data_IF_347956624476
#
_entry.id   IF_347956624476
#
_cell.length_a   1.000
_cell.length_b   1.000
_cell.length_c   1.000
_cell.angle_alpha   90.00
_cell.angle_beta   90.00
_cell.angle_gamma   90.00
#
_symmetry.space_group_name_H-M   'P 1'
#
loop_
_entity.id
_entity.type
_entity.pdbx_description
1 polymer ?
#
# COMPACT_ATOMS: atom_id res chain seq x y z
N UNK A 1 -10.75 -14.42 12.29
CA UNK A 1 -12.23 -13.87 12.01
C UNK A 1 -12.96 -13.60 10.81
N UNK A 2 -13.85 -14.67 10.33
CA UNK A 2 -14.95 -14.66 9.12
C UNK A 2 -15.44 -13.44 8.98
N UNK A 3 -15.47 -12.67 8.69
CA UNK A 3 -16.54 -11.58 8.35
C UNK A 3 -18.08 -12.09 7.14
N UNK A 4 -18.92 -11.30 7.38
CA UNK A 4 -20.21 -11.73 6.64
C UNK A 4 -19.85 -12.60 5.34
N UNK A 5 -20.55 -13.76 5.33
CA UNK A 5 -19.99 -14.24 4.00
C UNK A 5 -21.52 -14.09 2.94
N UNK A 6 -20.65 -13.29 1.93
CA UNK A 6 -21.83 -13.14 0.56
C UNK A 6 -22.59 -14.40 0.31
N UNK A 7 -23.67 -13.89 0.34
CA UNK A 7 -24.86 -15.08 -0.41
C UNK A 7 -24.28 -15.63 -1.60
N UNK A 8 -24.76 -16.96 -2.04
CA UNK A 8 -24.11 -17.81 -3.31
C UNK A 8 -22.77 -18.32 -3.08
N UNK A 9 -21.73 -17.93 -1.90
CA UNK A 9 -20.39 -18.18 -1.61
C UNK A 9 -20.41 -19.41 -0.88
N UNK A 10 -19.33 -20.59 -1.01
CA UNK A 10 -19.66 -21.79 -0.38
C UNK A 10 -18.30 -21.76 0.20
N UNK A 11 -17.94 -21.37 1.59
CA UNK A 11 -16.65 -21.45 2.04
C UNK A 11 -16.32 -22.23 3.15
N UNK A 12 -15.14 -22.61 2.51
CA UNK A 12 -14.62 -24.07 3.63
C UNK A 12 -12.91 -23.23 4.28
N UNK A 13 -13.44 -23.20 5.95
CA UNK A 13 -12.48 -22.51 6.86
C UNK A 13 -11.14 -23.90 7.03
N UNK A 14 -10.11 -23.68 6.47
CA UNK A 14 -9.54 -24.41 6.73
C UNK A 14 -8.34 -23.82 7.81
N UNK A 15 -8.37 -24.91 9.29
CA UNK A 15 -7.51 -24.24 10.46
C UNK A 15 -5.68 -24.27 9.92
N UNK A 16 -5.58 -23.48 11.01
CA UNK A 16 -4.05 -23.34 11.04
C UNK A 16 -3.45 -24.97 11.56
N UNK A 17 -2.57 -25.58 11.07
CA UNK A 17 -1.91 -26.52 11.54
C UNK A 17 -0.36 -26.41 11.15
N UNK A 18 0.75 -26.14 12.02
CA UNK A 18 1.83 -25.84 12.44
C UNK A 18 2.61 -25.08 13.26
N UNK A 19 3.15 -25.10 13.58
CA UNK A 19 4.30 -24.21 14.54
C UNK A 19 4.76 -22.73 14.31
N UNK A 20 5.31 -22.88 13.23
CA UNK A 20 5.86 -22.05 12.22
C UNK A 20 5.40 -21.58 11.30
N UNK A 21 5.20 -19.98 10.07
CA UNK A 21 5.00 -19.62 9.42
C UNK A 21 4.91 -20.27 8.56
N UNK A 22 6.26 -21.10 8.23
CA UNK A 22 6.50 -22.01 7.12
C UNK A 22 5.69 -23.24 6.94
N UNK A 23 5.63 -24.10 8.05
CA UNK A 23 4.83 -25.07 8.26
C UNK A 23 3.31 -24.72 8.14
N UNK A 24 2.42 -23.38 8.56
CA UNK A 24 1.79 -23.15 8.29
C UNK A 24 1.52 -22.91 7.05
N UNK A 25 2.08 -22.44 6.53
CA UNK A 25 1.66 -22.49 4.85
C UNK A 25 1.87 -23.21 3.95
N UNK A 26 2.57 -24.28 4.45
CA UNK A 26 2.76 -25.76 3.91
C UNK A 26 1.63 -26.59 3.79
N UNK A 27 1.11 -26.92 4.84
CA UNK A 27 0.31 -27.56 5.65
C UNK A 27 -1.58 -26.83 4.90
N UNK A 28 -1.57 -25.51 4.86
CA UNK A 28 -2.71 -24.75 4.05
C UNK A 28 -2.86 -24.95 2.79
N UNK A 29 -1.28 -24.96 2.08
CA UNK A 29 -1.67 -25.61 0.22
C UNK A 29 -2.22 -26.87 0.50
N UNK A 30 -1.62 -27.63 1.04
CA UNK A 30 -1.91 -29.41 1.18
C UNK A 30 -3.60 -29.52 1.35
N UNK A 31 -3.69 -29.05 1.86
CA UNK A 31 -5.51 -29.00 2.73
C UNK A 31 -6.06 -27.96 2.04
N UNK A 32 -5.81 -27.06 1.10
CA UNK A 32 -6.62 -26.58 -0.07
C UNK A 32 -6.41 -27.78 -1.15
N UNK A 33 -5.48 -28.20 -1.58
CA UNK A 33 -5.51 -29.33 -2.25
C UNK A 33 -6.15 -30.55 -1.97
N UNK A 34 -6.47 -30.76 -0.70
CA UNK A 34 -7.31 -32.37 -0.31
C UNK A 34 -8.83 -31.48 -0.21
N UNK A 35 -9.04 -30.56 0.13
CA UNK A 35 -10.30 -29.75 0.30
C UNK A 35 -10.91 -29.70 -1.43
N UNK A 36 -10.42 -30.06 -2.52
CA UNK A 36 -10.34 -29.84 -3.77
C UNK A 36 -10.70 -31.14 -4.67
N UNK A 37 -10.02 -32.20 -3.91
CA UNK A 37 -10.54 -33.65 -4.11
C UNK A 37 -11.77 -34.04 -4.85
N UNK A 38 -12.59 -33.41 -3.90
CA UNK A 38 -14.34 -33.85 -4.50
C UNK A 38 -15.08 -32.67 -5.15
N UNK A 39 -13.91 -31.55 -5.48
CA UNK A 39 -14.64 -30.62 -6.48
C UNK A 39 -13.76 -30.20 -7.43
N UNK A 40 -14.07 -29.99 -9.27
CA UNK A 40 -13.28 -30.20 -10.07
C UNK A 40 -13.59 -28.34 -10.17
N UNK A 41 -12.87 -27.48 -9.54
CA UNK A 41 -12.90 -25.78 -9.99
C UNK A 41 -12.79 -25.89 -11.53
N UNK A 42 -12.88 -24.72 -12.55
CA UNK A 42 -12.69 -24.41 -14.15
C UNK A 42 -11.56 -23.68 -13.80
N UNK A 43 -11.08 -23.29 -12.74
CA UNK A 43 -9.92 -22.09 -12.50
C UNK A 43 -9.75 -21.58 -10.59
N UNK A 44 -8.45 -21.67 -10.42
CA UNK A 44 -7.46 -21.78 -9.17
C UNK A 44 -7.16 -20.30 -8.83
N UNK A 45 -7.95 -19.41 -8.42
CA UNK A 45 -7.51 -17.92 -8.39
C UNK A 45 -7.07 -17.94 -6.80
N UNK A 46 -5.73 -17.18 -6.81
CA UNK A 46 -4.85 -17.55 -5.53
C UNK A 46 -4.80 -15.69 -5.02
N UNK A 47 -4.96 -15.52 -3.66
CA UNK A 47 -4.72 -14.03 -3.12
C UNK A 47 -3.18 -14.26 -2.51
N UNK A 48 -2.86 -15.65 -2.14
CA UNK A 48 -1.24 -15.86 -1.71
C UNK A 48 -1.04 -16.49 -2.77
N UNK A 49 0.66 -16.39 -2.14
CA UNK A 49 1.51 -17.16 -2.98
C UNK A 49 1.61 -18.98 -2.86
N UNK A 50 1.61 -19.67 -3.44
CA UNK A 50 1.54 -21.18 -3.53
C UNK A 50 1.38 -21.71 -5.03
N UNK A 51 1.54 -22.74 -4.96
CA UNK A 51 1.43 -23.61 -6.38
C UNK A 51 1.03 -23.64 -6.80
N UNK A 52 0.65 -24.60 -8.43
CA UNK A 52 -1.00 -24.43 -8.72
C UNK A 52 -1.85 -23.66 -9.01
N UNK A 53 -1.99 -22.41 -9.44
CA UNK A 53 -2.89 -21.67 -9.61
C UNK A 53 -3.02 -21.23 -11.05
N UNK A 54 -3.75 -20.82 -11.63
CA UNK A 54 -4.45 -20.70 -12.86
C UNK A 54 -4.09 -19.26 -12.63
N UNK A 55 -4.58 -18.27 -12.42
CA UNK A 55 -4.51 -17.10 -11.77
C UNK A 55 -3.74 -16.50 -10.24
N UNK A 56 -2.93 -15.84 -10.34
CA UNK A 56 -2.65 -14.98 -9.49
C UNK A 56 -2.80 -13.83 -8.99
N UNK A 57 -3.24 -12.62 -7.93
CA UNK A 57 -4.01 -11.60 -7.91
C UNK A 57 -2.35 -11.36 -7.09
N UNK A 58 -1.01 -10.28 -7.53
CA UNK A 58 -0.42 -10.26 -6.86
C UNK A 58 -0.35 -8.86 -5.95
N UNK A 59 -1.21 -9.38 -4.44
CA UNK A 59 -1.24 -8.05 -3.54
C UNK A 59 -0.07 -8.17 -3.31
N UNK A 60 1.21 -8.75 -2.89
CA UNK A 60 2.57 -8.42 -2.27
C UNK A 60 3.77 -8.16 -3.21
N UNK A 61 4.58 -7.63 -2.63
CA UNK A 61 5.83 -7.72 -3.00
C UNK A 61 6.50 -8.64 -3.60
N UNK A 62 7.61 -8.73 -4.22
CA UNK A 62 8.20 -9.88 -5.02
C UNK A 62 9.61 -10.21 -3.82
N UNK A 63 9.50 -11.18 -3.49
CA UNK A 63 10.18 -11.22 -2.26
C UNK A 63 11.49 -11.37 -2.31
N UNK A 64 12.02 -12.10 -4.21
CA UNK A 64 13.18 -11.87 -4.40
C UNK A 64 14.17 -10.85 -4.02
N UNK A 65 13.36 -10.04 -4.84
CA UNK A 65 14.17 -8.25 -4.43
C UNK A 65 13.98 -8.19 -3.07
N UNK A 66 13.41 -8.86 -1.94
CA UNK A 66 13.57 -8.19 -0.39
C UNK A 66 14.70 -9.04 0.08
N UNK A 67 14.50 -10.73 -0.43
CA UNK A 67 15.56 -11.40 -0.26
C UNK A 67 17.02 -10.73 -0.60
N UNK A 68 17.68 -10.10 -1.55
CA UNK A 68 18.54 -8.88 -1.38
C UNK A 68 19.23 -8.39 -0.45
N UNK A 69 18.04 -7.79 0.52
CA UNK A 69 18.30 -7.25 1.53
C UNK A 69 18.70 -8.21 2.95
N UNK A 70 18.52 -9.22 2.73
CA UNK A 70 18.94 -10.69 3.80
C UNK A 70 19.99 -11.15 3.74
N UNK A 71 20.56 -11.19 5.02
CA UNK A 71 21.76 -11.77 5.23
C UNK A 71 22.09 -13.22 4.89
N UNK A 72 22.81 -13.62 4.80
CA UNK A 72 23.29 -15.02 4.64
C UNK A 72 22.67 -16.30 5.26
N UNK A 73 22.91 -16.01 6.77
CA UNK A 73 22.01 -17.09 7.57
C UNK A 73 20.68 -16.94 7.43
N UNK A 74 19.75 -15.72 7.04
CA UNK A 74 18.13 -15.71 7.01
C UNK A 74 18.12 -16.53 5.56
N UNK A 75 19.21 -16.05 4.81
CA UNK A 75 18.62 -17.36 3.05
C UNK A 75 19.07 -18.65 3.24
N UNK A 76 19.30 -19.39 4.60
CA UNK A 76 19.41 -20.66 4.96
C UNK A 76 18.34 -21.20 5.52
N UNK A 77 17.28 -20.31 5.85
CA UNK A 77 16.10 -20.85 6.67
C UNK A 77 15.40 -21.63 5.84
N UNK A 78 14.22 -22.61 6.77
CA UNK A 78 13.15 -23.24 6.04
C UNK A 78 12.03 -22.24 5.27
N UNK A 79 11.77 -21.11 6.03
CA UNK A 79 10.78 -19.97 5.35
C UNK A 79 11.30 -19.34 4.36
N UNK A 80 12.99 -18.92 4.08
CA UNK A 80 13.45 -18.28 2.69
C UNK A 80 13.36 -19.43 2.14
N UNK A 81 13.76 -20.10 1.86
CA UNK A 81 13.27 -22.19 0.91
C UNK A 81 12.13 -21.82 0.08
N UNK A 82 11.41 -21.56 1.07
CA UNK A 82 9.84 -22.38 0.78
C UNK A 82 8.74 -20.83 -0.03
N UNK A 83 9.30 -20.14 0.16
CA UNK A 83 8.90 -18.48 0.14
C UNK A 83 9.35 -17.99 -1.92
N UNK A 84 10.74 -18.38 -1.76
CA UNK A 84 11.68 -18.63 -2.58
C UNK A 84 10.76 -19.65 -3.85
N UNK A 85 10.45 -21.21 -3.48
CA UNK A 85 9.87 -21.97 -3.92
C UNK A 85 8.77 -21.32 -4.46
N UNK A 86 7.69 -20.90 -3.68
CA UNK A 86 6.14 -20.60 -3.81
C UNK A 86 6.29 -19.24 -4.71
N UNK A 87 7.69 -18.45 -4.67
CA UNK A 87 7.37 -17.83 -5.86
C UNK A 87 7.56 -18.07 -7.06
N UNK A 88 8.89 -18.88 -7.07
CA UNK A 88 9.37 -19.55 -8.79
C UNK A 88 7.83 -20.77 -9.27
N UNK A 89 7.24 -21.04 -8.61
CA UNK A 89 6.38 -21.92 -8.92
C UNK A 89 5.34 -20.94 -9.22
N UNK A 90 4.89 -19.58 -9.13
CA UNK A 90 3.66 -18.71 -9.84
C UNK A 90 4.81 -18.10 -11.00
N UNK A 91 5.68 -17.70 -10.85
CA UNK A 91 6.25 -16.23 -11.49
C UNK A 91 7.59 -17.23 -12.81
N UNK A 92 8.17 -18.39 -12.40
CA UNK A 92 9.29 -18.59 -13.27
C UNK A 92 8.74 -18.90 -14.84
N UNK A 93 9.09 -19.06 -16.21
CA UNK A 93 9.24 -19.83 -16.95
C UNK A 93 8.77 -20.54 -17.42
N UNK A 94 8.81 -21.92 -16.90
CA UNK A 94 8.02 -23.27 -16.57
C UNK A 94 6.92 -22.77 -16.16
N UNK A 95 5.88 -22.24 -15.07
CA UNK A 95 4.84 -21.86 -14.96
C UNK A 95 3.27 -21.18 -16.52
N UNK A 96 2.36 -21.98 -15.95
CA UNK A 96 1.08 -21.09 -16.52
C UNK A 96 1.24 -20.53 -16.11
N UNK A 97 0.77 -20.41 -15.15
CA UNK A 97 -0.03 -19.13 -14.11
C UNK A 97 0.04 -17.62 -14.60
N UNK A 98 -1.23 -17.43 -15.31
CA UNK A 98 -1.30 -15.71 -15.52
C UNK A 98 -1.45 -14.95 -13.81
N UNK A 99 -1.03 -13.50 -13.70
CA UNK A 99 -0.57 -12.90 -12.91
C UNK A 99 -0.88 -11.41 -13.24
N UNK A 100 -2.19 -11.44 -12.26
CA UNK A 100 -3.12 -9.85 -12.29
C UNK A 100 -1.66 -9.29 -11.43
N UNK A 101 -0.63 -8.25 -12.31
CA UNK A 101 0.17 -7.43 -10.83
C UNK A 101 -0.94 -6.02 -11.16
N UNK A 102 -0.01 -5.23 -9.85
CA UNK A 102 -0.70 -3.82 -9.14
C UNK A 102 -0.08 -2.93 -9.96
N UNK A 103 1.28 -2.95 -10.63
CA UNK A 103 1.66 -1.55 -11.11
C UNK A 103 2.96 -2.37 -12.22
N UNK A 104 3.39 -0.71 -12.91
CA UNK A 104 4.73 -2.00 -14.22
C UNK A 104 5.74 -2.48 -13.16
N UNK A 105 6.16 -1.63 -11.82
CA UNK A 105 7.25 -1.40 -11.15
C UNK A 105 7.52 -3.06 -10.96
N UNK A 106 5.99 -3.62 -10.01
CA UNK A 106 6.25 -4.93 -9.57
C UNK A 106 6.31 -6.08 -11.19
N UNK A 107 5.46 -5.53 -12.21
CA UNK A 107 5.79 -6.69 -13.10
C UNK A 107 7.24 -6.97 -13.55
N UNK A 108 7.98 -5.68 -13.78
CA UNK A 108 9.19 -5.38 -14.17
C UNK A 108 10.16 -6.15 -13.26
N UNK A 109 9.83 -6.21 -11.89
CA UNK A 109 10.42 -7.22 -10.84
C UNK A 109 10.00 -8.76 -10.81
N UNK A 110 8.74 -9.33 -11.31
CA UNK A 110 8.80 -10.40 -11.66
C UNK A 110 9.14 -10.83 -13.05
N UNK A 111 9.41 -9.89 -14.18
CA UNK A 111 10.81 -10.38 -15.11
C UNK A 111 11.95 -10.53 -15.35
N UNK A 112 12.72 -9.24 -13.91
CA UNK A 112 13.89 -8.85 -13.78
C UNK A 112 14.38 -10.22 -12.88
N UNK A 113 13.54 -11.08 -11.66
CA UNK A 113 13.92 -12.27 -10.74
C UNK A 113 13.34 -13.12 -11.58
N UNK A 114 12.74 -13.68 -12.42
CA UNK A 114 11.84 -14.77 -12.35
C UNK A 114 12.02 -15.43 -13.47
N UNK A 115 12.15 -14.34 -14.90
CA UNK A 115 12.46 -14.05 -16.57
C UNK A 115 10.61 -14.27 -16.67
N UNK A 116 9.84 -13.95 -15.93
CA UNK A 116 8.68 -14.17 -16.24
C UNK A 116 7.93 -13.73 -17.54
N UNK A 117 7.55 -14.40 -18.38
CA UNK A 117 6.75 -13.92 -20.08
C UNK A 117 6.01 -12.57 -19.69
N UNK A 118 6.04 -11.61 -20.53
CA UNK A 118 5.25 -10.87 -20.48
C UNK A 118 3.60 -11.06 -20.26
N UNK A 119 3.60 -11.93 -21.55
CA UNK A 119 2.48 -12.11 -22.08
C UNK A 119 1.55 -13.11 -20.67
N UNK A 120 1.92 -13.16 -19.46
CA UNK A 120 1.30 -13.78 -18.33
C UNK A 120 0.98 -12.41 -17.58
N UNK A 121 1.56 -11.31 -17.76
CA UNK A 121 1.46 -10.54 -16.71
C UNK A 121 0.34 -9.81 -17.18
N UNK A 122 -0.59 -9.08 -16.32
CA UNK A 122 -1.85 -8.74 -16.59
C UNK A 122 -1.35 -7.77 -15.34
N UNK A 123 -1.67 -6.00 -15.80
CA UNK A 123 -2.08 -4.60 -14.80
C UNK A 123 -2.93 -4.49 -14.76
N UNK A 124 -3.63 -5.00 -13.58
CA UNK A 124 -5.06 -4.18 -12.82
C UNK A 124 -4.92 -3.37 -12.95
N UNK A 125 -6.26 -2.57 -13.22
CA UNK A 125 -6.11 -1.07 -12.56
C UNK A 125 -6.20 -1.05 -10.79
N UNK A 126 -6.74 -0.10 -10.59
CA UNK A 126 -6.42 0.61 -8.97
C UNK A 126 -8.10 0.14 -9.19
N UNK A 127 -8.54 0.17 -7.81
CA UNK A 127 -9.88 -0.68 -6.95
C UNK A 127 -9.72 -0.24 -5.34
N UNK A 128 -10.08 1.34 -5.81
CA UNK A 128 -11.01 1.49 -4.18
C UNK A 128 -12.43 1.54 -4.42
N UNK A 129 -13.28 1.55 -2.83
CA UNK A 129 -14.20 1.77 -2.60
C UNK A 129 -15.14 3.00 -3.64
N UNK A 130 -16.53 2.65 -4.00
CA UNK A 130 -16.84 3.69 -4.60
C UNK A 130 -17.22 4.53 -3.74
N UNK A 131 -17.95 4.20 -2.50
CA UNK A 131 -18.18 4.89 -1.15
C UNK A 131 -17.32 5.95 -0.78
N UNK A 132 -15.94 6.23 -1.28
CA UNK A 132 -14.90 7.01 -0.70
C UNK A 132 -15.41 8.27 -1.14
N UNK A 133 -16.11 8.21 -1.51
CA UNK A 133 -16.50 9.86 -2.34
C UNK A 133 -17.15 10.51 -1.28
N UNK A 134 -18.25 9.76 -0.41
CA UNK A 134 -19.25 10.39 -0.22
C UNK A 134 -18.79 10.46 1.29
N UNK A 135 -17.73 10.84 1.43
CA UNK A 135 -17.72 11.28 3.42
C UNK A 135 -17.19 12.61 3.52
N UNK A 136 -17.94 12.81 4.05
CA UNK A 136 -18.03 14.30 4.60
C UNK A 136 -16.43 14.78 5.45
N UNK A 137 -15.82 16.05 5.00
CA UNK A 137 -14.68 16.47 5.44
C UNK A 137 -14.50 16.71 6.95
N UNK A 138 -13.88 16.79 7.98
CA UNK A 138 -14.16 16.50 9.18
C UNK A 138 -13.32 17.84 9.92
N UNK A 139 -13.65 18.83 10.50
CA UNK A 139 -12.98 19.86 11.00
C UNK A 139 -11.46 19.41 11.77
N UNK A 140 -10.59 19.13 11.55
CA UNK A 140 -9.35 18.53 11.74
C UNK A 140 -9.07 19.85 12.97
N UNK A 141 -9.11 20.82 12.61
CA UNK A 141 -8.39 22.27 13.31
C UNK A 141 -9.39 22.26 14.85
N UNK A 142 -10.59 21.99 14.74
CA UNK A 142 -11.19 21.86 16.44
C UNK A 142 -11.19 20.40 16.70
N UNK A 143 -11.58 19.33 16.54
CA UNK A 143 -10.81 18.07 16.68
C UNK A 143 -9.60 17.67 17.57
N UNK A 144 -8.74 18.17 17.27
CA UNK A 144 -7.46 18.25 17.82
C UNK A 144 -6.60 19.60 18.18
N UNK A 145 -7.96 20.53 18.42
CA UNK A 145 -7.22 22.09 18.76
C UNK A 145 -6.08 22.27 18.20
N UNK A 146 -5.81 22.13 16.59
CA UNK A 146 -5.08 23.09 16.28
C UNK A 146 -5.08 24.18 15.96
N UNK A 147 -4.16 25.55 15.63
CA UNK A 147 -4.77 26.62 15.30
C UNK A 147 -4.91 26.97 13.63
N UNK A 148 -5.95 27.91 13.41
CA UNK A 148 -6.10 27.68 11.91
C UNK A 148 -4.69 28.46 11.38
N UNK A 149 -4.32 28.08 9.76
CA UNK A 149 -3.59 28.24 9.07
C UNK A 149 -2.49 27.03 9.27
N UNK A 150 -2.25 26.61 10.21
CA UNK A 150 -1.38 25.68 10.69
C UNK A 150 -1.48 24.28 9.72
N UNK A 151 0.04 23.86 8.69
CA UNK A 151 -0.61 22.54 7.81
C UNK A 151 -0.94 21.26 8.53
N UNK A 152 -1.81 20.62 7.32
CA UNK A 152 -2.39 19.53 8.48
C UNK A 152 -1.44 18.44 7.25
N UNK A 153 -0.40 17.51 8.10
CA UNK A 153 -0.07 16.58 7.12
C UNK A 153 -0.49 15.05 7.91
N UNK A 154 -1.18 14.67 6.22
CA UNK A 154 -1.68 12.86 7.14
C UNK A 154 -0.90 11.91 6.74
N UNK A 155 -0.50 11.19 7.68
CA UNK A 155 -0.10 10.06 7.26
C UNK A 155 -1.20 8.70 8.00
N UNK A 156 -1.05 7.60 6.78
CA UNK A 156 -2.09 6.65 6.76
C UNK A 156 -1.29 4.92 6.94
N UNK A 157 -2.05 4.40 7.50
CA UNK A 157 -1.57 2.70 7.82
C UNK A 157 -1.20 2.20 8.77
N UNK A 158 -1.14 1.12 8.88
CA UNK A 158 -0.58 0.06 9.71
C UNK A 158 0.99 -0.39 9.46
N UNK A 159 1.61 -0.76 10.37
CA UNK A 159 3.05 -0.85 9.71
C UNK A 159 3.57 0.29 9.89
N UNK A 160 3.52 1.32 10.83
CA UNK A 160 4.45 2.11 10.59
C UNK A 160 6.33 2.22 10.40
N UNK A 161 6.66 1.31 10.66
CA UNK A 161 7.84 1.05 10.07
C UNK A 161 7.98 1.35 8.98
N UNK A 162 7.62 0.57 8.44
CA UNK A 162 7.46 0.02 6.67
C UNK A 162 7.52 0.94 5.84
N UNK A 163 6.13 1.52 6.55
CA UNK A 163 5.70 2.88 5.82
C UNK A 163 6.38 4.35 6.48
N UNK A 164 7.20 4.45 6.71
CA UNK A 164 8.42 5.29 7.42
C UNK A 164 8.50 6.62 8.18
N UNK A 165 7.01 6.25 9.26
CA UNK A 165 6.40 7.09 10.02
C UNK A 165 7.74 7.72 10.71
N UNK A 166 8.86 7.62 10.44
CA UNK A 166 9.84 8.00 11.25
C UNK A 166 10.59 9.18 10.60
N UNK A 167 10.68 8.76 9.25
CA UNK A 167 10.59 9.98 8.16
C UNK A 167 10.15 11.18 8.11
N UNK A 168 8.80 10.59 8.33
CA UNK A 168 7.41 11.70 8.58
C UNK A 168 7.57 12.70 9.52
N UNK A 169 7.74 12.40 10.48
CA UNK A 169 8.37 13.01 11.76
C UNK A 169 9.57 13.96 11.66
N UNK A 170 10.45 13.01 10.74
CA UNK A 170 11.99 14.13 10.75
C UNK A 170 11.69 15.40 10.14
N UNK A 171 11.13 14.96 8.98
CA UNK A 171 10.10 15.83 8.14
C UNK A 171 9.03 16.70 8.44
N UNK A 172 8.43 16.41 9.58
CA UNK A 172 7.50 17.75 10.36
C UNK A 172 8.76 18.62 11.31
N UNK A 173 9.30 18.10 11.57
CA UNK A 173 10.25 18.41 12.41
C UNK A 173 11.33 19.41 12.14
N UNK A 174 11.71 19.55 10.81
CA UNK A 174 12.57 20.23 9.47
C UNK A 174 11.47 21.36 9.34
N UNK A 175 10.16 21.01 9.15
CA UNK A 175 9.11 22.39 8.85
C UNK A 175 9.35 23.13 10.20
N UNK A 176 9.05 22.70 10.79
CA UNK A 176 8.65 23.47 12.19
C UNK A 176 10.01 24.59 12.64
N UNK A 177 11.53 23.67 12.36
CA UNK A 177 12.53 24.08 12.22
C UNK A 177 12.71 25.94 11.61
N UNK A 178 12.10 25.49 10.17
CA UNK A 178 11.83 26.65 8.98
C UNK A 178 10.79 27.72 9.44
N UNK A 179 9.94 27.35 10.56
CA UNK A 179 9.06 27.99 10.90
C UNK A 179 7.39 27.94 10.00
N UNK A 180 7.31 27.08 9.40
CA UNK A 180 6.52 26.13 8.74
C UNK A 180 5.50 25.56 10.14
N UNK A 181 4.65 26.20 10.68
CA UNK A 181 3.79 25.66 11.41
C UNK A 181 2.82 24.49 11.04
N UNK A 182 2.97 23.62 11.36
CA UNK A 182 2.75 22.18 10.79
C UNK A 182 2.16 20.88 11.83
N UNK A 183 1.43 20.54 11.27
CA UNK A 183 0.61 19.08 12.32
C UNK A 183 1.22 17.58 11.69
N UNK A 184 1.12 16.63 12.02
CA UNK A 184 1.40 15.25 11.89
C UNK A 184 0.34 14.49 12.13
N UNK A 185 -0.61 14.50 11.44
CA UNK A 185 -1.80 13.52 11.94
C UNK A 185 -2.21 11.63 11.40
N UNK A 186 -1.78 11.11 12.51
CA UNK A 186 -1.16 9.79 12.33
C UNK A 186 -2.45 8.85 12.56
N UNK A 187 -3.05 8.03 11.70
CA UNK A 187 -4.05 7.18 11.18
C UNK A 187 -3.65 5.47 10.74
N UNK A 188 -3.92 4.65 12.34
CA UNK A 188 -3.53 3.40 11.84
C UNK A 188 -3.04 2.85 12.86
N UNK A 189 -3.36 1.19 12.70
CA UNK A 189 -3.06 -0.14 13.75
C UNK A 189 -1.52 -0.07 14.04
N UNK A 190 -1.00 0.59 14.81
CA UNK A 190 0.39 -0.18 15.13
C UNK A 190 0.66 1.06 16.42
N UNK A 191 1.99 1.15 16.94
CA UNK A 191 2.60 0.96 18.34
C UNK A 191 2.96 2.62 17.93
N UNK A 192 2.72 3.49 18.68
CA UNK A 192 3.28 4.91 19.01
C UNK A 192 4.90 4.98 19.29
N UNK A 193 4.58 4.03 20.71
CA UNK A 193 6.11 3.83 21.43
C UNK A 193 7.27 4.06 20.66
N UNK A 194 7.57 3.12 19.92
CA UNK A 194 8.60 3.10 19.36
C UNK A 194 9.41 4.59 18.46
N UNK A 195 8.32 5.25 18.75
CA UNK A 195 8.89 7.05 18.30
C UNK A 195 8.58 8.42 19.27
N UNK A 196 8.46 7.63 20.27
CA UNK A 196 9.06 8.46 21.63
C UNK A 196 10.40 8.97 21.49
N UNK A 197 11.07 8.53 21.04
CA UNK A 197 12.67 8.93 21.29
C UNK A 197 12.61 10.56 20.07
N UNK A 198 11.92 10.14 19.52
CA UNK A 198 12.13 11.23 18.02
C UNK A 198 11.15 12.68 18.07
N UNK A 199 10.16 12.27 19.64
CA UNK A 199 9.28 13.04 20.44
C UNK A 199 9.88 13.53 21.35
N UNK A 200 11.06 13.66 21.90
CA UNK A 200 11.75 14.46 23.48
C UNK A 200 11.11 15.58 23.21
N UNK A 201 11.31 16.41 22.09
CA UNK A 201 10.99 18.16 22.39
C UNK A 201 9.29 18.00 22.08
N UNK A 202 8.51 18.84 23.15
CA UNK A 202 7.89 18.82 23.71
C UNK A 202 7.01 19.87 23.01
N UNK A 203 7.46 20.75 22.27
CA UNK A 203 6.61 21.36 20.99
C UNK A 203 6.59 20.88 19.91
N UNK A 204 7.63 19.83 19.44
CA UNK A 204 7.18 18.66 18.30
C UNK A 204 6.56 17.56 18.58
N UNK A 205 6.68 16.99 20.24
CA UNK A 205 5.20 16.17 20.57
C UNK A 205 3.81 16.59 20.22
N UNK A 206 4.19 17.50 20.78
CA UNK A 206 2.54 18.77 20.45
C UNK A 206 2.22 18.59 19.39
N UNK A 207 2.62 17.92 18.24
CA UNK A 207 2.14 18.62 16.83
C UNK A 207 1.99 16.98 15.84
N UNK A 208 2.51 15.89 16.79
CA UNK A 208 2.08 14.67 16.01
C UNK A 208 1.19 14.76 17.16
N UNK A 209 -0.46 13.86 16.28
CA UNK A 209 -1.52 12.90 16.49
C UNK A 209 -1.75 12.06 16.21
N UNK A 210 -1.34 10.88 16.92
CA UNK A 210 -2.11 9.86 16.95
C UNK A 210 -3.10 9.34 17.52
N UNK A 211 -4.30 8.42 16.09
CA UNK A 211 -5.71 8.86 16.33
C UNK A 211 -5.99 7.52 15.98
N UNK A 212 -5.10 6.20 16.24
CA UNK A 212 -5.35 4.93 15.67
C UNK A 212 -6.35 4.28 15.04
N UNK A 213 -6.70 3.29 14.53
CA UNK A 213 -7.47 2.78 13.63
C UNK A 213 -8.71 3.68 13.38
N UNK A 214 -8.83 4.26 12.26
CA UNK A 214 -10.42 5.05 11.41
C UNK A 214 -10.95 4.74 10.70
N UNK A 215 -12.24 4.59 10.83
CA UNK A 215 -13.43 4.34 9.46
C UNK A 215 -14.01 5.43 8.98
N UNK A 216 -13.35 6.75 9.44
CA UNK A 216 -14.02 7.85 8.38
C UNK A 216 -12.15 8.40 7.61
N UNK A 217 -11.09 7.92 7.11
CA UNK A 217 -9.99 8.44 6.72
C UNK A 217 -10.37 9.13 5.41
N UNK A 218 -11.25 8.55 4.52
CA UNK A 218 -11.73 9.52 3.64
C UNK A 218 -11.97 11.26 3.94
N UNK A 219 -12.80 11.20 5.51
CA UNK A 219 -12.95 12.76 5.78
C UNK A 219 -11.77 13.40 6.30
N UNK A 220 -10.45 12.63 6.86
CA UNK A 220 -9.21 13.09 6.72
C UNK A 220 -8.65 13.71 5.86
N UNK A 221 -8.57 12.83 4.96
CA UNK A 221 -8.04 13.60 3.27
C UNK A 221 -8.49 14.15 2.96
N UNK A 222 -9.86 14.52 3.00
CA UNK A 222 -10.85 15.59 2.49
C UNK A 222 -10.03 16.93 3.15
N UNK A 223 -9.85 17.20 4.16
CA UNK A 223 -9.34 18.03 5.14
C UNK A 223 -8.13 18.51 5.38
N UNK A 224 -7.06 17.66 4.87
CA UNK A 224 -5.91 17.92 5.45
C UNK A 224 -4.99 18.63 3.79
N UNK A 225 -3.74 18.72 4.21
CA UNK A 225 -2.93 19.69 3.19
C UNK A 225 -2.46 18.74 2.13
N UNK A 226 -2.02 17.62 2.67
CA UNK A 226 -1.01 16.67 2.16
C UNK A 226 -0.72 15.42 2.97
N UNK A 227 -1.08 14.44 1.60
CA UNK A 227 -0.58 13.03 2.42
C UNK A 227 0.93 12.85 2.17
N UNK A 228 1.73 12.70 3.43
CA UNK A 228 3.01 12.11 3.24
C UNK A 228 3.04 10.47 3.88
N UNK A 229 3.72 10.12 2.38
CA UNK A 229 3.81 8.83 2.92
C UNK A 229 5.72 8.11 2.35
N UNK A 230 6.08 8.48 2.96
CA UNK A 230 7.60 7.88 3.15
C UNK A 230 7.83 6.22 3.20
N UNK A 231 7.36 5.96 2.36
CA UNK A 231 7.27 4.40 2.46
C UNK A 231 8.79 3.59 2.64
N UNK A 232 9.60 2.38 2.84
CA UNK A 232 10.48 1.76 2.84
C UNK A 232 10.24 0.48 1.37
N UNK A 233 9.02 0.24 1.48
CA UNK A 233 8.35 -0.39 0.51
C UNK A 233 6.52 -0.88 0.57
N UNK A 234 6.23 -0.82 -0.37
CA UNK A 234 5.10 -0.70 -0.89
C UNK A 234 4.44 -1.37 -1.56
N UNK A 235 3.70 -2.81 -2.31
CA UNK A 235 3.25 -3.41 -3.04
C UNK A 235 2.48 -2.36 -3.71
N UNK A 236 1.76 -1.95 -3.13
CA UNK A 236 0.60 -1.36 -4.21
C UNK A 236 0.45 0.37 -3.55
N UNK A 237 0.24 0.68 -2.34
CA UNK A 237 0.14 1.99 -2.10
C UNK A 237 -1.67 2.74 -2.35
N UNK A 238 -2.60 1.63 -2.03
CA UNK A 238 -4.12 2.31 -2.66
C UNK A 238 -4.09 3.43 -1.69
N UNK A 239 -3.46 3.88 -0.89
CA UNK A 239 -3.75 4.87 0.00
C UNK A 239 -3.11 6.84 -1.04
N UNK A 240 -2.94 6.04 -1.89
CA UNK A 240 -2.25 7.30 -3.11
C UNK A 240 -3.52 7.27 -3.93
N UNK A 241 -4.50 6.58 -4.44
CA UNK A 241 -5.41 6.70 -4.94
C UNK A 241 -6.59 6.87 -4.48
N UNK A 242 -6.79 6.31 -3.05
CA UNK A 242 -7.57 6.99 -1.92
C UNK A 242 -7.14 9.03 -1.82
N UNK A 243 -6.03 9.13 -2.03
CA UNK A 243 -5.77 10.74 -1.68
C UNK A 243 -5.87 11.80 -2.65
N UNK A 244 -6.11 10.89 -3.87
CA UNK A 244 -5.60 11.34 -5.46
C UNK A 244 -7.42 11.59 -5.01
N UNK A 245 -8.39 10.92 -5.20
CA UNK A 245 -9.93 10.68 -4.87
C UNK A 245 -10.60 11.75 -4.13
N UNK A 246 -9.90 12.22 -3.03
CA UNK A 246 -9.91 12.73 -2.16
C UNK A 246 -9.42 14.20 -2.23
N UNK A 247 -9.15 14.43 -3.60
CA UNK A 247 -8.66 15.96 -3.98
C UNK A 247 -7.28 16.37 -2.92
N UNK A 248 -6.35 15.30 -2.50
CA UNK A 248 -5.50 15.48 -1.26
C UNK A 248 -4.02 15.37 -1.62
N UNK A 249 -3.51 16.29 -1.91
CA UNK A 249 -1.98 16.46 -2.87
C UNK A 249 -1.00 15.21 -1.95
N UNK A 250 0.44 14.50 -2.42
CA UNK A 250 1.04 13.37 -1.90
C UNK A 250 2.36 13.52 -2.14
N UNK A 251 2.68 13.48 -1.21
CA UNK A 251 4.21 13.35 -1.23
C UNK A 251 4.91 12.11 -0.88
N UNK A 252 5.32 10.70 -1.51
CA UNK A 252 5.51 9.75 -1.56
C UNK A 252 6.96 8.96 -1.80
N UNK A 253 7.60 8.34 -2.05
CA UNK A 253 9.05 7.72 -2.56
C UNK A 253 8.30 6.74 -3.84
N UNK A 254 9.29 6.53 -4.58
CA UNK A 254 9.12 5.26 -5.60
C UNK A 254 8.98 4.11 -5.40
N UNK A 255 9.65 3.66 -3.69
CA UNK A 255 9.10 2.34 -3.51
C UNK A 255 7.90 1.89 -3.12
N UNK A 256 6.92 3.19 -3.69
CA UNK A 256 5.53 2.41 -3.31
C UNK A 256 5.09 2.25 -4.90
N UNK A 257 4.67 1.07 -5.02
CA UNK A 257 3.73 0.57 -6.18
C UNK A 257 2.91 1.52 -6.86
N UNK A 258 2.14 2.35 -6.24
CA UNK A 258 1.29 3.35 -7.48
C UNK A 258 2.11 4.54 -7.17
N UNK A 259 3.59 5.22 -7.40
CA UNK A 259 4.26 6.50 -7.25
C UNK A 259 3.97 6.96 -8.42
N UNK A 260 4.23 5.74 -9.44
CA UNK A 260 4.12 6.25 -10.97
C UNK A 260 2.12 6.80 -11.29
N UNK A 261 1.48 7.01 -10.17
CA UNK A 261 -0.01 7.42 -10.67
C UNK A 261 -0.03 9.20 -9.98
N UNK A 262 0.96 8.90 -8.87
CA UNK A 262 1.16 10.45 -8.60
C UNK A 262 1.50 11.45 -9.87
N UNK A 263 2.85 10.74 -10.45
CA UNK A 263 3.33 11.45 -11.86
C UNK A 263 2.26 11.56 -12.98
N UNK A 264 1.89 10.49 -13.13
CA UNK A 264 1.04 10.35 -14.00
C UNK A 264 -0.33 11.56 -13.96
N UNK A 265 -0.66 11.53 -12.79
CA UNK A 265 -1.73 12.69 -12.54
C UNK A 265 -1.85 14.04 -11.92
N UNK A 266 -0.52 14.21 -12.19
CA UNK A 266 -0.22 15.03 -11.22
C UNK A 266 -0.38 15.57 -10.15
N UNK A 267 -0.73 14.44 -9.10
CA UNK A 267 -1.05 14.66 -7.70
C UNK A 267 -0.49 14.86 -6.83
N UNK A 268 0.80 15.76 -6.73
CA UNK A 268 1.96 15.56 -6.09
C UNK A 268 3.16 15.10 -6.61
N UNK A 269 4.22 14.59 -5.63
CA UNK A 269 5.72 15.11 -5.74
C UNK A 269 6.23 13.21 -5.51
N UNK A 270 7.27 12.72 -6.41
CA UNK A 270 7.74 11.66 -5.66
C UNK A 270 9.57 11.76 -5.65
N UNK A 271 9.51 11.18 -4.24
CA UNK A 271 11.14 11.11 -3.87
C UNK A 271 11.47 9.79 -4.74
N UNK A 272 12.65 9.96 -6.14
CA UNK A 272 12.85 8.96 -6.62
C UNK A 272 14.42 8.67 -6.39
N UNK A 273 14.47 7.29 -6.36
CA UNK A 273 15.68 6.60 -5.79
C UNK A 273 15.96 6.32 -4.90
N UNK A 274 17.14 6.19 -4.39
CA UNK A 274 17.59 5.85 -2.70
C UNK A 274 17.36 7.10 -1.85
N UNK A 275 16.71 6.63 -0.49
CA UNK A 275 15.92 7.18 0.20
C UNK A 275 17.03 8.48 0.87
N UNK A 276 16.87 9.51 1.03
CA UNK A 276 17.75 10.88 1.89
C UNK A 276 16.79 11.30 2.37
N UNK A 277 16.86 11.85 3.68
CA UNK A 277 15.99 12.42 4.76
C UNK A 277 16.10 13.97 4.31
N UNK A 278 17.24 14.30 3.89
CA UNK A 278 17.67 15.88 3.40
C UNK A 278 16.77 16.42 2.06
N UNK A 279 16.52 15.52 1.09
CA UNK A 279 15.97 15.30 -0.01
C UNK A 279 14.63 15.63 -0.01
N UNK A 280 14.12 14.95 1.25
CA UNK A 280 12.64 14.17 1.78
C UNK A 280 11.98 15.93 2.16
N UNK A 281 13.11 16.28 3.04
CA UNK A 281 12.50 17.52 3.81
C UNK A 281 12.75 18.75 3.07
N UNK A 282 13.18 19.03 1.71
CA UNK A 282 13.51 19.75 0.70
C UNK A 282 11.94 19.63 -0.07
N UNK A 283 11.96 18.65 -0.72
CA UNK A 283 10.50 18.14 -1.33
C UNK A 283 9.22 18.40 -0.63
N UNK A 284 9.55 18.50 0.90
CA UNK A 284 8.15 18.41 1.87
C UNK A 284 7.77 19.84 2.23
N UNK A 285 9.02 20.97 2.09
CA UNK A 285 8.93 21.74 2.41
C UNK A 285 8.56 22.99 0.78
N UNK A 286 8.83 22.56 -0.10
CA UNK A 286 8.26 22.59 -1.29
C UNK A 286 6.72 22.56 -1.68
N UNK A 287 6.62 21.33 -0.78
CA UNK A 287 5.56 20.74 -1.36
C UNK A 287 3.53 20.99 -0.38
N UNK A 288 4.39 22.12 0.42
CA UNK A 288 3.36 22.22 1.74
C UNK A 288 3.16 23.61 1.45
N UNK A 289 4.33 24.37 0.44
CA UNK A 289 3.83 25.82 0.09
C UNK A 289 2.48 25.91 -0.63
N UNK A 290 1.62 27.02 -0.36
CA UNK A 290 0.64 27.79 -0.85
C UNK A 290 -0.01 27.25 -2.31
N UNK A 291 1.56 27.83 -2.80
CA UNK A 291 1.49 27.99 -4.31
C UNK A 291 1.10 26.67 -4.78
N UNK A 292 2.15 25.17 -4.32
CA UNK A 292 2.05 24.27 -4.70
C UNK A 292 0.66 23.37 -4.92
N UNK A 293 0.24 23.70 -3.29
CA UNK A 293 -1.33 22.76 -2.74
C UNK A 293 -1.92 23.44 -3.70
N UNK A 294 -2.06 24.63 -3.82
CA UNK A 294 -3.09 25.19 -4.71
C UNK A 294 -3.08 24.51 -6.50
N UNK A 295 -2.11 24.58 -7.05
CA UNK A 295 -1.96 24.32 -8.47
C UNK A 295 -2.28 22.22 -8.46
N UNK A 296 -1.93 21.40 -7.45
CA UNK A 296 -1.59 19.97 -7.35
C UNK A 296 -3.83 20.15 -7.54
N UNK A 297 -4.13 20.67 -6.60
CA UNK A 297 -5.51 20.37 -6.15
C UNK A 297 -6.29 20.54 -6.88
N UNK A 298 -5.80 21.96 -8.31
CA UNK A 298 -6.83 22.06 -9.08
C UNK A 298 -6.37 21.18 -10.42
N UNK A 299 -5.31 20.46 -9.97
CA UNK A 299 -5.41 19.72 -11.43
C UNK A 299 -5.80 17.75 -11.20
N UNK A 300 -6.15 17.86 -10.12
CA UNK A 300 -7.05 17.31 -9.40
C UNK A 300 -8.67 16.87 -9.10
N UNK A 301 -8.55 18.13 -8.82
CA UNK A 301 -10.31 18.68 -8.69
C UNK A 301 -11.53 17.90 -9.38
N UNK A 302 -11.05 17.19 -10.85
CA UNK A 302 -12.01 16.67 -11.39
C UNK A 302 -11.81 14.99 -11.56
N UNK A 303 -11.07 14.57 -10.39
CA UNK A 303 -10.71 12.99 -10.19
C UNK A 303 -11.44 12.28 -9.45
N UNK A 304 -12.37 12.65 -8.62
CA UNK A 304 -13.09 11.69 -7.67
C UNK A 304 -13.86 10.46 -8.29
N UNK A 305 -14.88 11.20 -9.59
CA UNK A 305 -15.51 10.23 -10.81
C UNK A 305 -14.98 9.86 -12.00
N UNK A 306 -13.80 9.42 -11.26
CA UNK A 306 -12.77 8.69 -12.70
C UNK A 306 -12.68 7.18 -12.50
N UNK A 307 -13.65 6.75 -13.42
CA UNK A 307 -14.19 5.41 -13.50
C UNK A 307 -12.83 4.27 -13.43
N UNK A 308 -11.89 4.63 -13.62
CA UNK A 308 -10.52 3.90 -13.36
C UNK A 308 -10.13 3.43 -12.21
N UNK A 309 -10.34 4.51 -11.44
CA UNK A 309 -9.83 3.96 -10.03
C UNK A 309 -10.77 3.43 -9.04
N UNK A 310 -11.89 2.51 -10.08
CA UNK A 310 -12.81 2.04 -9.09
C UNK A 310 -13.25 0.79 -10.32
N UNK A 311 -12.20 0.19 -11.15
CA UNK A 311 -12.81 -0.62 -12.34
C UNK A 311 -12.36 -2.20 -11.45
N UNK A 312 -10.82 -2.11 -10.83
CA UNK A 312 -10.45 -3.22 -10.38
C UNK A 312 -11.17 -5.08 -10.31
N UNK A 313 -12.45 -4.88 -9.43
CA UNK A 313 -13.04 -5.53 -9.87
C UNK A 313 -13.95 -6.66 -10.89
N UNK A 314 -14.39 -5.72 -11.41
CA UNK A 314 -14.85 -5.79 -12.74
C UNK A 314 -13.80 -6.10 -14.15
N UNK A 315 -12.91 -5.35 -13.92
CA UNK A 315 -11.35 -5.69 -15.17
C UNK A 315 -11.26 -7.53 -14.89
N UNK A 316 -11.38 -7.73 -13.21
CA UNK A 316 -10.75 -9.12 -13.17
C UNK A 316 -12.04 -9.83 -13.48
N UNK A 317 -13.02 -9.80 -12.89
CA UNK A 317 -14.30 -10.42 -13.65
C UNK A 317 -14.32 -10.80 -15.29
N UNK A 318 -14.20 -9.78 -16.16
CA UNK A 318 -14.10 -9.60 -17.36
C UNK A 318 -12.78 -10.87 -17.78
N UNK A 319 -11.72 -9.80 -17.31
CA UNK A 319 -10.87 -10.80 -17.68
C UNK A 319 -10.78 -12.20 -17.17
N UNK A 320 -11.47 -12.75 -16.28
CA UNK A 320 -11.55 -14.39 -15.71
C UNK A 320 -12.64 -14.87 -17.01
N UNK A 321 -13.46 -14.55 -17.16
CA UNK A 321 -15.01 -15.08 -18.30
C UNK A 321 -13.98 -14.82 -19.71
N UNK A 322 -13.19 -13.87 -20.04
CA UNK A 322 -13.12 -13.93 -21.17
C UNK A 322 -11.62 -14.89 -21.57
N UNK A 323 -10.78 -15.34 -20.48
CA UNK A 323 -9.13 -16.00 -20.67
C UNK A 323 -9.66 -17.56 -20.18
N UNK A 324 -10.25 -17.66 -19.49
CA UNK A 324 -10.97 -19.29 -18.71
C UNK A 324 -12.07 -19.86 -19.24
#
# INVERSE_FOLDING_TARGET
ETGPIPEGLDVVVLGERGKFNYAKNRNFVKDVYLSMQDFSPDIIFGFNKMPGLDLYFAADTCFAKQALKKNIVQKFTRRYRQSMQFEEDIFSQKSNTKILSLNDKQSNEFREFYSTQAERIIIAPPGIDKDWSDYEPVNIYEALNISLGEKILLFVGSDFSRKGLDRAILGLRHLNEKNISSNLVVIGDDKSKPYENLLTDASLSKKVHFLGPRKDVASFMKSADLLIHPAREEAAGNIIIEALVSGLPSLVTSEVGFSSEVLKFRSGTVLEGEFNQNRFNLLLEESVSDKNLFYIRSSISNLSDNKYFFSRFKFIADFIEETF
#
